data_IF_571777279505
#
_entry.id   IF_571777279505
#
_cell.length_a   1.000
_cell.length_b   1.000
_cell.length_c   1.000
_cell.angle_alpha   90.00
_cell.angle_beta   90.00
_cell.angle_gamma   90.00
#
_symmetry.space_group_name_H-M   'P 1'
#
loop_
_entity.id
_entity.type
_entity.pdbx_description
1 polymer ?
#
# COMPACT_ATOMS: atom_id res chain seq x y z
N UNK A 1 19.46 4.10 0.28
CA UNK A 1 19.74 2.67 0.06
C UNK A 1 18.39 1.95 0.03
N UNK A 2 17.96 1.27 -0.73
CA UNK A 2 16.68 0.38 -0.63
C UNK A 2 16.78 -0.68 -0.16
N UNK A 3 15.46 -0.83 0.55
CA UNK A 3 16.02 -2.55 1.97
C UNK A 3 15.65 -3.49 0.85
N UNK A 4 16.10 -4.53 0.82
CA UNK A 4 16.26 -5.84 0.15
C UNK A 4 14.69 -6.44 -0.07
N UNK A 5 13.10 -6.14 0.58
CA UNK A 5 12.06 -6.33 0.30
C UNK A 5 11.19 -5.20 -0.90
N UNK A 6 11.98 -4.43 -1.04
CA UNK A 6 11.68 -3.80 -2.26
C UNK A 6 11.79 -3.50 -3.47
N UNK A 7 11.12 -4.18 -3.97
CA UNK A 7 11.09 -4.63 -5.86
C UNK A 7 10.91 -4.09 -6.64
N UNK A 8 10.27 -2.38 -6.33
CA UNK A 8 10.63 -1.29 -7.21
C UNK A 8 10.39 -0.64 -6.57
N UNK A 9 11.23 0.98 -7.38
CA UNK A 9 10.83 2.25 -6.61
C UNK A 9 10.20 2.93 -7.43
N UNK A 10 9.15 3.22 -6.63
CA UNK A 10 7.88 4.58 -6.97
C UNK A 10 8.49 5.79 -7.11
N UNK A 11 8.25 6.90 -8.00
CA UNK A 11 8.19 8.35 -7.93
C UNK A 11 7.66 9.15 -6.30
N UNK A 12 7.95 10.13 -6.10
CA UNK A 12 7.33 10.47 -4.83
C UNK A 12 5.84 10.84 -5.31
N UNK A 13 5.97 11.47 -6.37
CA UNK A 13 4.12 11.95 -6.80
C UNK A 13 3.60 10.97 -6.70
N UNK A 14 3.99 9.81 -7.25
CA UNK A 14 3.16 8.59 -7.57
C UNK A 14 2.80 8.05 -5.62
N UNK A 15 3.59 7.88 -5.07
CA UNK A 15 3.51 7.87 -3.51
C UNK A 15 2.29 8.49 -3.26
N UNK A 16 2.63 9.34 -3.35
CA UNK A 16 1.87 10.99 -2.82
C UNK A 16 0.25 10.70 -3.18
N UNK A 17 0.08 10.21 -4.33
CA UNK A 17 -1.05 9.72 -4.84
C UNK A 17 -1.68 8.56 -4.18
N UNK A 18 -0.90 7.83 -3.89
CA UNK A 18 -1.05 6.74 -3.15
C UNK A 18 -1.74 6.86 -1.79
N UNK A 19 -1.10 7.31 -0.90
CA UNK A 19 -1.73 8.22 0.20
C UNK A 19 -2.39 8.89 0.49
N UNK A 20 -2.93 9.71 -0.81
CA UNK A 20 -4.43 10.43 -1.00
C UNK A 20 -4.90 9.36 -1.13
N UNK A 21 -5.15 8.40 -1.87
CA UNK A 21 -6.02 7.25 -2.22
C UNK A 21 -6.58 6.63 -1.03
N UNK A 22 -5.45 6.59 -0.17
CA UNK A 22 -5.77 5.84 1.44
C UNK A 22 -6.64 6.39 2.40
N UNK A 23 -5.97 8.08 2.46
CA UNK A 23 -7.05 8.80 3.02
C UNK A 23 -7.74 9.05 3.10
N UNK A 24 -8.57 9.14 1.36
CA UNK A 24 -9.94 9.51 0.84
C UNK A 24 -10.72 7.91 1.29
N UNK A 25 -9.68 6.76 1.40
CA UNK A 25 -10.76 5.26 1.28
C UNK A 25 -10.82 5.16 2.91
N UNK A 26 -10.30 5.58 3.58
CA UNK A 26 -10.34 5.77 4.72
C UNK A 26 -11.49 6.37 5.42
N UNK A 27 -11.90 7.45 4.55
CA UNK A 27 -13.03 8.63 5.23
C UNK A 27 -14.32 7.81 4.40
N UNK A 28 -14.18 7.33 3.07
CA UNK A 28 -15.55 6.82 2.39
C UNK A 28 -15.50 5.65 2.11
N UNK A 29 -15.05 4.76 2.39
CA UNK A 29 -14.51 3.63 2.03
C UNK A 29 -14.21 2.53 3.25
N UNK A 30 -13.00 1.61 3.02
CA UNK A 30 -12.94 0.40 4.10
C UNK A 30 -11.43 0.17 3.40
N UNK A 31 -10.35 0.28 4.29
CA UNK A 31 -9.04 0.46 4.67
C UNK A 31 -8.92 -0.59 6.06
N UNK A 32 -7.36 -1.49 6.06
CA UNK A 32 -7.23 -2.40 6.51
C UNK A 32 -5.76 -1.90 7.17
N UNK A 33 -5.46 -1.63 8.27
CA UNK A 33 -4.37 -1.19 8.52
C UNK A 33 -3.48 -2.11 9.32
N UNK A 34 -1.90 -2.01 9.51
CA UNK A 34 -1.05 -2.74 9.66
C UNK A 34 -0.75 -4.12 8.68
N UNK A 35 0.34 -5.03 8.94
CA UNK A 35 1.14 -5.83 8.17
C UNK A 35 -0.22 -6.77 8.06
N UNK A 36 -0.35 -7.27 9.33
CA UNK A 36 -1.13 -8.17 9.50
C UNK A 36 -2.70 -8.56 8.84
N UNK A 37 -3.27 -7.02 9.15
CA UNK A 37 -4.36 -6.79 8.64
C UNK A 37 -4.44 -7.03 7.00
N UNK A 38 -3.56 -6.22 6.06
CA UNK A 38 -2.95 -6.28 4.79
C UNK A 38 -2.71 -7.72 4.39
N UNK A 39 -2.07 -8.42 5.21
CA UNK A 39 -1.91 -9.95 5.06
C UNK A 39 -3.15 -10.62 4.31
N UNK A 40 -4.11 -10.70 5.54
CA UNK A 40 -5.14 -11.08 5.42
C UNK A 40 -6.22 -10.64 4.42
N UNK A 41 -6.09 -8.91 4.16
CA UNK A 41 -7.17 -8.84 2.66
C UNK A 41 -6.39 -9.10 1.66
N UNK A 42 -4.99 -9.23 1.01
CA UNK A 42 -4.30 -10.01 -0.16
C UNK A 42 -4.88 -11.18 0.22
N UNK A 43 -4.56 -12.34 1.14
CA UNK A 43 -4.82 -13.57 0.87
C UNK A 43 -6.73 -13.96 0.35
N UNK A 44 -7.30 -13.06 1.04
CA UNK A 44 -9.01 -13.37 0.76
C UNK A 44 -9.04 -12.90 -0.59
N UNK A 45 -7.83 -11.71 -1.49
CA UNK A 45 -8.15 -11.29 -2.91
C UNK A 45 -8.82 -9.85 -2.28
N UNK A 46 -9.46 -9.58 -1.51
CA UNK A 46 -10.30 -8.15 -1.02
C UNK A 46 -9.47 -7.05 -1.26
N UNK A 47 -7.96 -6.67 -1.39
CA UNK A 47 -7.25 -5.56 -0.89
C UNK A 47 -7.37 -5.17 -2.75
N UNK A 48 -7.46 -3.83 -2.63
CA UNK A 48 -7.57 -3.53 -4.12
C UNK A 48 -6.29 -2.78 -4.44
N UNK A 49 -5.81 -2.33 -3.39
CA UNK A 49 -4.36 -1.68 -3.20
C UNK A 49 -3.59 -1.85 -2.20
N UNK A 50 -2.46 -1.96 -2.66
CA UNK A 50 -1.54 -2.11 -0.92
C UNK A 50 -0.44 -0.89 -0.85
N UNK A 51 -0.05 -0.04 0.07
CA UNK A 51 0.74 0.48 0.34
C UNK A 51 1.89 -0.07 0.89
N UNK A 52 3.02 -0.30 1.36
CA UNK A 52 4.31 -1.12 1.93
C UNK A 52 5.21 -0.08 2.45
N UNK A 53 5.37 0.07 3.88
CA UNK A 53 6.60 1.07 4.36
C UNK A 53 8.04 0.56 3.82
N UNK A 54 8.57 1.63 2.93
CA UNK A 54 9.89 1.28 2.72
C UNK A 54 11.05 1.13 3.70
N UNK A 55 10.58 2.01 5.28
CA UNK A 55 11.64 2.17 5.98
C UNK A 55 11.61 1.06 7.16
N UNK A 56 10.68 -0.27 7.15
CA UNK A 56 10.53 -1.06 7.87
C UNK A 56 11.45 -1.75 8.53
N UNK A 57 11.91 -2.17 9.88
CA UNK A 57 12.41 -2.80 10.69
C UNK A 57 11.91 -3.66 11.76
N UNK A 58 11.89 -4.90 12.20
CA UNK A 58 12.71 -5.92 10.96
C UNK A 58 11.65 -6.24 10.02
N UNK A 59 12.98 -6.27 8.78
CA UNK A 59 12.32 -6.40 7.29
C UNK A 59 11.18 -7.64 7.68
N UNK A 60 11.22 -8.29 8.07
CA UNK A 60 10.34 -9.89 7.99
C UNK A 60 8.83 -9.50 8.11
N UNK A 61 8.84 -8.41 8.40
CA UNK A 61 7.44 -8.01 8.72
C UNK A 61 6.72 -7.60 7.91
N UNK A 62 7.46 -7.25 6.47
CA UNK A 62 6.74 -6.69 5.35
C UNK A 62 7.04 -7.26 4.36
N UNK A 63 8.07 -8.30 4.54
CA UNK A 63 8.90 -8.78 3.11
C UNK A 63 8.32 -9.81 1.91
N UNK A 64 7.20 -10.39 3.02
CA UNK A 64 6.19 -10.90 2.33
C UNK A 64 4.75 -10.62 1.82
N UNK A 65 4.68 -9.76 1.76
CA UNK A 65 3.28 -8.71 1.03
C UNK A 65 3.32 -8.40 0.19
N UNK A 66 5.05 -8.00 -1.01
CA UNK A 66 4.70 -7.78 -2.14
C UNK A 66 4.74 -9.28 -3.02
N UNK A 67 5.49 -10.40 -2.73
CA UNK A 67 5.55 -11.64 -3.54
C UNK A 67 3.70 -12.11 -3.61
N UNK A 68 3.31 -12.13 -1.84
CA UNK A 68 2.01 -12.38 -2.24
C UNK A 68 1.26 -11.41 -2.60
N UNK A 69 1.57 -10.18 -3.12
CA UNK A 69 0.50 -9.20 -4.13
C UNK A 69 0.73 -9.39 -5.17
N UNK A 70 1.71 -10.28 -6.04
CA UNK A 70 1.76 -10.63 -7.54
C UNK A 70 1.73 -11.53 -7.28
N UNK A 71 0.99 -12.78 -6.38
CA UNK A 71 0.36 -13.78 -6.85
C UNK A 71 -0.72 -13.40 -6.94
N UNK A 72 -1.46 -13.10 -5.98
CA UNK A 72 -2.66 -12.56 -6.06
C UNK A 72 -3.35 -11.04 -7.33
N UNK A 73 -2.06 -11.08 -7.87
CA UNK A 73 -2.37 -9.85 -8.66
C UNK A 73 -2.87 -8.66 -8.19
N UNK A 74 -2.67 -8.14 -7.19
CA UNK A 74 -2.70 -6.92 -6.27
C UNK A 74 -1.65 -6.07 -6.85
N UNK A 75 -2.27 -4.61 -6.85
CA UNK A 75 -0.93 -3.80 -6.98
C UNK A 75 -0.63 -3.03 -5.79
N UNK A 76 0.66 -3.02 -5.63
CA UNK A 76 0.99 -2.56 -4.22
C UNK A 76 2.05 -1.73 -5.01
N UNK A 77 2.17 -1.00 -3.33
CA UNK A 77 3.60 0.48 -3.94
C UNK A 77 4.09 0.54 -2.24
N UNK A 78 5.25 0.87 -2.65
CA UNK A 78 5.86 1.28 -1.50
C UNK A 78 6.31 2.73 -1.48
N UNK A 79 5.89 2.93 0.02
CA UNK A 79 6.17 4.43 0.59
C UNK A 79 6.95 4.36 1.22
N UNK A 80 7.73 5.60 1.29
CA UNK A 80 9.31 5.78 1.84
C UNK A 80 9.39 5.87 2.91
N UNK A 81 8.49 6.63 3.80
CA UNK A 81 8.19 6.05 5.11
C UNK A 81 6.67 5.76 5.89
N UNK A 82 7.00 4.57 6.53
CA UNK A 82 5.98 4.15 7.30
C UNK A 82 5.09 5.13 8.19
N UNK A 83 5.90 6.31 8.53
CA UNK A 83 4.81 7.83 9.45
C UNK A 83 3.95 8.00 8.37
N UNK A 84 4.21 8.14 7.53
CA UNK A 84 3.17 8.85 5.99
C UNK A 84 1.98 7.68 5.89
N UNK A 85 2.36 6.51 5.82
CA UNK A 85 1.23 5.33 6.02
C UNK A 85 0.19 5.61 7.33
N UNK A 86 1.06 5.95 8.05
CA UNK A 86 -0.19 5.89 9.16
C UNK A 86 -0.80 7.12 9.46
N UNK A 87 -0.18 8.37 9.24
CA UNK A 87 -1.22 9.69 9.17
C UNK A 87 -1.78 9.32 7.99
N UNK A 88 -2.10 8.87 6.63
CA UNK A 88 -2.98 8.72 6.21
C UNK A 88 -3.84 7.67 6.37
N UNK A 89 -3.95 6.60 7.49
CA UNK A 89 -4.73 5.82 7.86
C UNK A 89 -5.21 6.10 9.31
N UNK A 90 -4.90 7.72 9.17
CA UNK A 90 -5.69 8.13 10.43
C UNK A 90 -5.14 7.70 12.13
N UNK A 91 -3.76 7.48 11.99
CA UNK A 91 -3.29 6.87 13.16
C UNK A 91 -2.25 7.91 13.44
N UNK A 92 -2.12 8.06 14.94
CA UNK A 92 -0.82 9.08 15.76
C UNK A 92 0.61 8.84 15.19
N UNK A 93 0.68 6.96 15.26
CA UNK A 93 1.63 6.02 15.27
C UNK A 93 2.03 6.11 13.59
N UNK A 94 3.11 5.50 13.18
CA UNK A 94 3.57 5.25 12.11
C UNK A 94 2.25 3.58 11.51
N UNK A 95 2.48 3.13 10.27
CA UNK A 95 1.76 1.94 10.36
C UNK A 95 3.32 1.38 9.08
N UNK A 96 3.02 -0.24 9.32
CA UNK A 96 4.07 -0.64 8.35
C UNK A 96 3.61 -1.07 7.04
N UNK A 97 1.88 -1.31 7.15
CA UNK A 97 1.51 -1.44 5.90
C UNK A 97 -0.05 -1.11 5.81
N UNK A 98 -0.60 -1.07 4.87
CA UNK A 98 -2.04 -0.49 4.95
C UNK A 98 -2.23 -1.27 3.15
N UNK A 99 -4.14 -1.73 3.43
CA UNK A 99 -4.36 -2.14 2.08
C UNK A 99 -6.01 -1.34 1.86
N UNK A 100 -6.29 -1.39 0.80
CA UNK A 100 -7.45 -0.61 0.55
C UNK A 100 -8.30 -1.46 -0.16
N UNK A 101 -9.15 -1.62 1.20
CA UNK A 101 -10.66 -3.06 0.49
C UNK A 101 -11.56 -1.86 -0.52
N UNK A 102 -11.99 -1.32 0.27
CA UNK A 102 -13.65 -0.16 -0.33
C UNK A 102 -12.73 1.37 -1.02
N UNK A 103 -12.46 0.99 -2.18
CA UNK A 103 -12.16 2.61 -2.58
C UNK A 103 -13.14 3.68 -1.88
N UNK A 104 -14.29 3.52 -2.03
CA UNK A 104 -14.96 4.36 -1.83
C UNK A 104 -14.97 5.92 -3.09
N UNK A 105 -15.06 6.76 -2.73
CA UNK A 105 -14.34 7.95 -3.37
C UNK A 105 -13.25 8.04 -4.04
N UNK A 106 -12.46 7.07 -4.00
CA UNK A 106 -11.01 6.90 -4.06
C UNK A 106 -11.06 5.98 -5.47
N UNK A 107 -11.90 5.38 -5.87
CA UNK A 107 -11.95 4.35 -6.84
C UNK A 107 -11.10 5.08 -8.05
N UNK A 108 -11.50 5.69 -8.53
CA UNK A 108 -10.62 6.47 -9.88
C UNK A 108 -9.37 6.53 -9.84
N UNK A 109 -8.77 6.97 -8.35
CA UNK A 109 -7.35 7.18 -8.25
C UNK A 109 -6.97 5.80 -7.85
N UNK A 110 -7.37 4.85 -7.19
CA UNK A 110 -6.75 3.28 -7.35
C UNK A 110 -6.36 2.94 -8.47
N UNK A 111 -7.67 3.10 -9.41
CA UNK A 111 -7.51 2.29 -11.12
C UNK A 111 -6.73 3.16 -11.49
N UNK A 112 -6.02 4.36 -11.73
CA UNK A 112 -5.28 5.32 -12.05
C UNK A 112 -4.15 4.81 -11.55
N UNK A 113 -4.08 4.30 -10.12
CA UNK A 113 -2.27 4.24 -9.68
C UNK A 113 -2.19 2.83 -10.14
N UNK A 114 -3.37 1.75 -9.90
CA UNK A 114 -2.85 0.19 -10.72
C UNK A 114 -1.93 0.21 -12.30
N UNK A 115 -3.09 1.36 -12.95
CA UNK A 115 -2.07 1.40 -14.35
C UNK A 115 -0.97 1.86 -14.43
N UNK A 116 -0.73 3.11 -13.21
CA UNK A 116 0.80 3.83 -13.51
C UNK A 116 1.51 2.92 -12.82
N UNK A 117 1.58 1.83 -11.67
CA UNK A 117 2.25 0.89 -10.98
C UNK A 117 2.50 -0.20 -11.66
N UNK A 118 1.76 -0.63 -13.18
CA UNK A 118 1.71 -1.49 -13.74
C UNK A 118 2.82 -1.30 -14.88
N UNK A 119 2.59 -0.02 -15.34
CA UNK A 119 3.60 0.67 -16.52
C UNK A 119 5.08 0.91 -16.11
N UNK A 120 4.84 0.88 -14.47
CA UNK A 120 6.27 1.99 -14.20
C UNK A 120 7.21 -0.02 -13.75
N UNK A 121 6.46 -1.01 -13.56
CA UNK A 121 6.77 -2.26 -13.48
C UNK A 121 7.47 -3.20 -14.84
N UNK A 122 6.64 -2.45 -15.84
CA UNK A 122 7.26 -2.99 -17.54
C UNK A 122 6.00 -4.04 -17.18
#
# INVERSE_FOLDING_TARGET
MAKGYIRYEAPEELQNKALEALELARDTGKIKKGANEATKAIERSTAQLVLIGGDVQPEEIVMHLGPLCDEKQIPYIFVNRQNDIGAASGLEVGSTAAAIVKPGKAKELVDELGGQIAALRG
#
